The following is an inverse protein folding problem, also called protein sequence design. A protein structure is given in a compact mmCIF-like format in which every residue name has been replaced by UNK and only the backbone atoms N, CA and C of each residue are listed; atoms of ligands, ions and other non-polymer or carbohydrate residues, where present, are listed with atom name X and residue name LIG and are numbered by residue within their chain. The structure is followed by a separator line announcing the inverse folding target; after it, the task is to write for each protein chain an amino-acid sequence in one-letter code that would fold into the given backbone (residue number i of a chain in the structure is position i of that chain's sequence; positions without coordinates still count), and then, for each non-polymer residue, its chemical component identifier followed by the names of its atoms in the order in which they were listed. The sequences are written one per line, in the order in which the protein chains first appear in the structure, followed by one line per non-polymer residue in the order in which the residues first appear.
data_IF_249148063598
#
_entry.id   IF_249148063598
#
_cell.length_a   1.000
_cell.length_b   1.000
_cell.length_c   1.000
_cell.angle_alpha   90.00
_cell.angle_beta   90.00
_cell.angle_gamma   90.00
#
_symmetry.space_group_name_H-M   'P 1'
#
loop_
_entity.id
_entity.type
_entity.pdbx_description
1 polymer ?
#
# COMPACT_ATOMS: atom_id res chain seq x y z
N UNK A 1 -35.87 -21.96 -4.26
CA UNK A 1 -34.02 -22.03 -4.24
C UNK A 1 -33.68 -20.71 -5.20
N UNK A 2 -33.76 -19.18 -4.01
CA UNK A 2 -33.20 -17.93 -4.78
C UNK A 2 -31.79 -18.18 -4.84
N UNK A 3 -31.36 -18.08 -5.77
CA UNK A 3 -30.08 -17.95 -6.87
C UNK A 3 -29.42 -16.98 -5.90
N UNK A 4 -28.45 -17.64 -5.17
CA UNK A 4 -27.58 -17.02 -4.24
C UNK A 4 -26.18 -16.52 -4.71
N UNK A 5 -26.04 -17.23 -6.07
CA UNK A 5 -24.88 -17.52 -6.37
C UNK A 5 -24.45 -16.45 -7.29
N UNK A 6 -24.87 -15.57 -7.41
CA UNK A 6 -24.49 -14.37 -8.23
C UNK A 6 -23.66 -12.67 -7.58
N UNK A 7 -23.38 -12.84 -6.16
CA UNK A 7 -23.39 -11.79 -5.34
C UNK A 7 -21.98 -12.03 -5.00
N UNK A 8 -21.70 -13.24 -5.22
CA UNK A 8 -19.80 -13.14 -4.44
C UNK A 8 -19.19 -13.20 -5.35
N UNK A 9 -19.02 -12.45 -6.14
CA UNK A 9 -18.12 -11.91 -7.39
C UNK A 9 -17.25 -10.41 -6.61
N UNK A 10 -15.80 -10.99 -6.63
CA UNK A 10 -14.88 -9.94 -6.37
C UNK A 10 -15.18 -9.05 -7.61
N UNK A 11 -15.75 -7.62 -7.85
CA UNK A 11 -15.62 -6.21 -8.08
C UNK A 11 -14.19 -6.21 -9.09
N UNK A 12 -14.32 -6.14 -10.57
CA UNK A 12 -13.08 -6.12 -11.49
C UNK A 12 -12.34 -5.02 -11.08
N UNK A 13 -13.05 -3.82 -11.04
CA UNK A 13 -12.45 -2.88 -10.29
C UNK A 13 -11.70 -2.98 -9.17
N UNK A 14 -11.60 -3.37 -8.32
CA UNK A 14 -10.99 -3.73 -7.29
C UNK A 14 -9.52 -5.12 -7.88
N UNK A 15 -9.70 -5.70 -8.12
CA UNK A 15 -8.52 -6.30 -8.81
C UNK A 15 -8.28 -5.37 -9.44
N UNK A 16 -8.24 -4.21 -10.43
CA UNK A 16 -7.90 -3.49 -11.20
C UNK A 16 -6.90 -2.71 -10.05
N UNK A 17 -7.45 -1.98 -9.19
CA UNK A 17 -6.50 -1.59 -8.05
C UNK A 17 -5.40 -2.61 -7.52
N UNK A 18 -5.70 -3.53 -7.13
CA UNK A 18 -4.61 -4.46 -6.98
C UNK A 18 -3.20 -4.57 -7.17
N UNK A 19 -3.71 -4.57 -8.77
CA UNK A 19 -2.83 -4.42 -9.91
C UNK A 19 -1.57 -3.35 -10.06
N UNK A 20 -2.65 -1.94 -10.29
CA UNK A 20 -2.04 -0.64 -9.60
C UNK A 20 -1.02 -0.61 -8.88
N UNK A 21 -1.46 -1.24 -7.82
CA UNK A 21 -0.96 -1.07 -6.21
C UNK A 21 0.39 -1.75 -6.53
N UNK A 22 0.17 -3.14 -6.85
CA UNK A 22 1.52 -3.89 -7.25
C UNK A 22 2.64 -2.93 -7.92
N UNK A 23 2.01 -2.45 -9.04
CA UNK A 23 3.01 -1.39 -10.36
C UNK A 23 3.57 -0.54 -9.30
N UNK A 24 3.07 0.06 -8.25
CA UNK A 24 3.44 1.50 -7.82
C UNK A 24 4.13 0.98 -6.92
N UNK A 25 3.85 -0.06 -5.64
CA UNK A 25 4.68 -0.56 -5.02
C UNK A 25 6.27 -0.96 -5.31
N UNK A 26 6.07 -1.79 -6.49
CA UNK A 26 7.50 -2.15 -7.60
C UNK A 26 8.12 -0.80 -7.56
N UNK A 27 7.72 -0.08 -8.55
CA UNK A 27 7.90 0.58 -8.85
C UNK A 27 8.62 1.97 -7.72
N UNK A 28 8.35 2.12 -6.71
CA UNK A 28 8.89 2.77 -5.46
C UNK A 28 10.11 1.77 -4.30
N UNK A 29 9.62 0.79 -4.58
CA UNK A 29 10.24 -0.26 -3.71
C UNK A 29 11.53 -0.64 -4.80
N UNK A 30 11.71 -1.13 -5.46
CA UNK A 30 12.87 -1.47 -6.16
C UNK A 30 13.73 -0.56 -6.24
N UNK A 31 13.88 1.02 -6.56
CA UNK A 31 14.97 1.49 -6.16
C UNK A 31 15.36 2.49 -4.94
N UNK A 32 14.21 2.07 -4.21
CA UNK A 32 14.58 2.33 -2.57
C UNK A 32 15.55 1.33 -1.96
N UNK A 33 15.20 -0.19 -2.81
CA UNK A 33 16.25 -1.37 -2.01
C UNK A 33 17.27 -0.98 -2.65
N UNK A 34 17.45 -1.00 -3.96
CA UNK A 34 18.90 -1.22 -4.41
C UNK A 34 19.57 0.13 -3.96
N UNK A 35 19.00 1.10 -3.86
CA UNK A 35 19.75 2.81 -3.65
C UNK A 35 18.95 3.45 -2.87
N UNK A 36 18.90 3.14 -1.55
CA UNK A 36 18.16 4.26 -0.89
C UNK A 36 19.13 4.82 -0.56
N UNK A 37 19.73 5.85 -0.39
CA UNK A 37 20.42 6.90 -0.07
C UNK A 37 20.53 7.91 -1.54
N UNK A 38 20.96 7.35 -3.04
CA UNK A 38 20.54 8.30 -3.88
C UNK A 38 19.33 8.42 -3.97
N UNK A 39 18.29 7.43 -4.00
CA UNK A 39 17.13 7.99 -3.81
C UNK A 39 15.80 9.07 -3.26
N UNK A 40 16.61 8.65 -1.79
CA UNK A 40 15.63 9.95 -0.69
C UNK A 40 16.53 10.69 -0.47
N UNK A 41 17.90 11.42 -1.16
CA UNK A 41 18.76 12.15 -1.06
C UNK A 41 18.09 13.07 -2.63
N UNK A 42 17.85 12.54 -3.09
CA UNK A 42 16.87 12.87 -4.55
C UNK A 42 15.59 13.79 -3.97
N UNK A 43 15.07 13.52 -3.12
CA UNK A 43 14.22 13.59 -2.12
C UNK A 43 14.00 14.78 -0.80
N UNK A 44 15.59 15.06 -0.72
CA UNK A 44 15.61 16.30 0.12
C UNK A 44 16.04 15.26 1.85
N UNK A 45 15.93 14.44 1.90
CA UNK A 45 16.87 13.57 3.23
C UNK A 45 17.72 13.51 3.43
N UNK A 46 18.64 14.07 4.05
CA UNK A 46 20.43 14.42 4.23
C UNK A 46 20.77 13.43 4.89
N UNK A 47 19.95 12.39 6.61
CA UNK A 47 20.31 11.21 6.65
C UNK A 47 19.50 10.49 6.47
N UNK A 48 20.09 9.37 5.91
CA UNK A 48 19.31 8.06 5.42
C UNK A 48 20.19 6.88 6.81
N UNK A 49 19.27 6.01 6.84
CA UNK A 49 19.28 4.77 7.26
C UNK A 49 18.89 3.39 6.11
N UNK A 50 19.99 3.38 5.62
CA UNK A 50 20.02 2.01 4.58
C UNK A 50 19.70 1.18 4.76
N UNK A 51 19.35 0.66 6.06
CA UNK A 51 18.85 -0.54 6.21
C UNK A 51 16.98 -0.66 6.53
N UNK A 52 16.84 0.66 7.54
CA UNK A 52 15.72 0.40 7.70
C UNK A 52 15.14 0.72 6.03
N UNK A 53 15.62 1.98 5.43
CA UNK A 53 14.92 2.26 4.29
C UNK A 53 14.94 0.70 3.43
N UNK A 54 15.77 -0.31 3.48
CA UNK A 54 15.47 -1.68 2.42
C UNK A 54 14.40 -2.45 3.11
N UNK A 55 14.30 -2.45 4.57
CA UNK A 55 13.04 -3.03 4.87
C UNK A 55 11.71 -2.28 4.41
N UNK A 56 12.41 -1.36 4.66
CA UNK A 56 10.64 0.00 4.24
C UNK A 56 10.39 -0.65 2.88
N UNK A 57 11.19 -0.63 1.90
CA UNK A 57 11.20 -1.03 0.52
C UNK A 57 10.79 -2.27 0.31
N UNK A 58 11.51 -3.55 1.32
CA UNK A 58 11.14 -4.47 0.88
C UNK A 58 9.99 -5.10 1.73
N UNK A 59 9.04 -4.33 2.45
CA UNK A 59 7.68 -4.33 2.96
C UNK A 59 6.69 -3.92 1.47
N UNK A 60 6.85 -2.51 0.74
CA UNK A 60 6.57 -2.58 -0.29
C UNK A 60 6.32 -3.60 -1.47
N UNK A 61 7.81 -4.34 -1.47
CA UNK A 61 7.81 -5.55 -2.90
C UNK A 61 7.02 -6.31 -1.95
N UNK A 62 7.13 -6.89 -0.96
CA UNK A 62 6.28 -8.17 -0.56
C UNK A 62 4.13 -7.85 -0.39
N UNK A 63 4.14 -6.51 0.16
CA UNK A 63 2.33 -6.16 -0.19
C UNK A 63 2.16 -6.37 -1.71
N UNK A 64 2.69 -5.66 -1.95
CA UNK A 64 3.05 -5.47 -3.53
C UNK A 64 2.82 -6.42 -4.35
N UNK A 65 3.70 -7.38 -3.76
CA UNK A 65 4.01 -8.74 -4.44
C UNK A 65 2.84 -9.38 -4.39
N UNK A 66 1.89 -9.60 -3.22
CA UNK A 66 1.24 -10.18 -2.48
C UNK A 66 -0.24 -9.68 -3.34
N UNK A 67 0.25 -8.63 -4.03
CA UNK A 67 -1.20 -8.00 -4.40
C UNK A 67 -1.68 -8.27 -6.20
N UNK A 68 -0.33 -8.79 -6.68
CA UNK A 68 -0.24 -9.43 -7.79
C UNK A 68 -0.40 -10.79 -7.59
N UNK A 69 -0.20 -11.78 -6.71
CA UNK A 69 -0.30 -13.06 -6.58
C UNK A 69 -2.29 -13.65 -6.37
N UNK A 70 -2.61 -12.72 -5.33
CA UNK A 70 -3.73 -12.51 -5.05
C UNK A 70 -4.76 -12.37 -6.04
N UNK A 71 -4.72 -11.58 -7.05
CA UNK A 71 -5.38 -10.69 -7.54
C UNK A 71 -6.75 -11.40 -8.50
N UNK A 72 -6.65 -12.41 -8.43
CA UNK A 72 -7.61 -13.48 -8.83
C UNK A 72 -8.22 -14.52 -8.10
N UNK A 73 -8.05 -13.95 -6.78
CA UNK A 73 -8.75 -14.76 -5.59
C UNK A 73 -10.16 -14.05 -5.31
N UNK A 74 -10.53 -14.84 -4.46
CA UNK A 74 -12.04 -14.65 -3.53
C UNK A 74 -12.31 -13.79 -3.01
N UNK A 75 -13.29 -13.71 -2.69
CA UNK A 75 -13.93 -12.60 -1.31
C UNK A 75 -13.32 -12.89 -0.03
N UNK A 76 -13.19 -13.71 0.35
CA UNK A 76 -12.25 -14.33 1.90
C UNK A 76 -11.10 -13.61 1.53
N UNK A 77 -10.37 -13.97 0.56
CA UNK A 77 -8.99 -13.54 0.32
C UNK A 77 -8.91 -11.92 0.46
N UNK A 78 -9.63 -11.78 -0.62
CA UNK A 78 -10.05 -9.97 -0.51
C UNK A 78 -9.82 -9.43 0.71
N UNK A 79 -10.80 -9.57 1.17
CA UNK A 79 -11.45 -9.35 2.81
C UNK A 79 -9.84 -9.48 3.31
N UNK A 80 -9.38 -10.66 3.76
CA UNK A 80 -8.01 -10.40 4.57
C UNK A 80 -6.66 -9.94 4.24
N UNK A 81 -6.43 -9.66 2.66
CA UNK A 81 -5.43 -8.68 2.29
C UNK A 81 -5.75 -7.15 2.21
N UNK A 82 -7.20 -6.47 2.18
CA UNK A 82 -7.80 -5.42 2.18
C UNK A 82 -7.33 -5.33 3.87
N UNK A 83 -7.62 -5.84 4.62
CA UNK A 83 -7.38 -5.82 5.92
C UNK A 83 -5.78 -5.42 6.44
N UNK A 84 -5.23 -6.42 5.66
CA UNK A 84 -3.42 -6.18 5.79
C UNK A 84 -2.89 -4.67 4.91
N UNK A 85 -3.80 -4.25 3.77
CA UNK A 85 -2.85 -2.70 3.14
C UNK A 85 -4.02 -1.95 4.30
N UNK A 86 -4.99 -2.04 4.98
CA UNK A 86 -5.53 -1.10 5.70
C UNK A 86 -4.60 -0.58 7.23
N UNK A 87 -3.94 -1.70 7.77
CA UNK A 87 -3.39 -1.86 8.70
C UNK A 87 -1.64 -1.43 8.55
N UNK A 88 -1.65 -1.62 7.12
CA UNK A 88 0.11 -1.20 6.33
C UNK A 88 0.07 0.23 6.33
N UNK A 89 -1.48 0.58 5.46
CA UNK A 89 -1.28 2.02 5.10
C UNK A 89 -1.51 3.08 6.35
N UNK A 90 -2.38 2.84 7.42
CA UNK A 90 -2.63 3.64 8.58
C UNK A 90 -0.65 3.18 9.49
N UNK A 91 -0.35 2.62 9.71
CA UNK A 91 0.47 2.66 10.43
C UNK A 91 2.00 3.38 9.50
N UNK A 92 1.78 2.93 7.99
CA UNK A 92 3.03 3.63 7.29
C UNK A 92 2.54 5.53 7.43
N UNK A 93 1.23 5.96 7.62
CA UNK A 93 0.84 7.37 7.81
C UNK A 93 1.29 7.62 8.97
N UNK A 94 0.84 6.88 10.05
CA UNK A 94 1.28 7.46 11.36
C UNK A 94 2.45 7.59 11.47
N UNK A 95 3.84 6.99 11.08
CA UNK A 95 4.98 6.87 11.22
C UNK A 95 5.78 7.80 10.70
N UNK A 96 4.97 7.94 8.97
CA UNK A 96 5.40 9.32 8.77
C UNK A 96 5.34 10.83 9.06
N UNK A 97 3.33 10.82 9.41
CA UNK A 97 3.17 11.91 10.18
C UNK A 97 4.14 12.31 11.20
N UNK A 98 4.47 11.33 12.32
CA UNK A 98 5.02 11.72 13.17
C UNK A 98 6.82 12.10 13.02
N UNK A 99 7.16 11.16 11.61
CA UNK A 99 8.49 11.70 11.23
C UNK A 99 8.71 12.77 10.79
N UNK A 100 7.58 13.53 10.07
CA UNK A 100 7.28 14.88 9.93
C UNK A 100 7.46 15.87 11.01
N UNK A 101 6.76 15.75 11.64
CA UNK A 101 6.66 16.23 13.15
C UNK A 101 7.84 16.27 13.72
N UNK A 102 8.68 15.51 13.70
CA UNK A 102 9.92 15.54 14.31
C UNK A 102 10.94 16.02 13.69
N UNK A 103 10.51 16.90 12.77
CA UNK A 103 11.54 17.48 11.59
C UNK A 103 12.02 16.65 10.17
N UNK A 104 11.40 15.92 10.00
CA UNK A 104 11.25 15.05 8.11
C UNK A 104 11.29 16.11 7.54
N UNK A 105 11.85 15.74 6.21
CA UNK A 105 11.81 16.66 4.90
C UNK A 105 10.64 16.91 4.44
N UNK A 106 10.45 18.10 3.88
CA UNK A 106 9.46 18.53 3.24
C UNK A 106 8.58 17.56 1.90
N UNK A 107 9.35 16.75 1.67
CA UNK A 107 9.05 16.48 0.46
C UNK A 107 8.20 15.38 1.54
N UNK A 108 8.15 14.36 2.59
CA UNK A 108 7.59 13.30 3.00
C UNK A 108 6.27 13.41 3.26
N UNK A 109 5.82 14.68 3.01
CA UNK A 109 4.47 15.30 2.61
C UNK A 109 3.79 14.42 1.58
N UNK A 110 4.29 14.40 0.91
CA UNK A 110 3.92 13.52 -0.53
C UNK A 110 3.70 12.00 -0.05
N UNK A 111 4.69 11.84 0.44
CA UNK A 111 4.13 10.19 0.95
C UNK A 111 3.29 10.12 1.91
N UNK A 112 3.01 10.67 2.72
CA UNK A 112 2.14 10.90 3.83
C UNK A 112 0.58 11.19 3.13
N UNK A 113 0.55 11.55 2.10
CA UNK A 113 -0.83 12.26 0.99
C UNK A 113 -1.04 10.74 0.71
N UNK A 114 -0.31 10.48 -0.41
CA UNK A 114 0.14 9.01 -0.77
C UNK A 114 -0.52 7.68 -0.14
N UNK A 115 0.18 7.68 0.71
CA UNK A 115 -0.60 6.65 2.01
C UNK A 115 -1.80 6.37 2.83
N UNK A 116 -2.43 8.15 2.90
CA UNK A 116 -3.64 8.52 3.11
C UNK A 116 -4.74 7.84 2.30
N UNK A 117 -4.12 8.21 0.94
CA UNK A 117 -5.20 8.24 -0.51
C UNK A 117 -5.40 6.81 -0.66
N UNK A 118 -4.21 6.09 -0.31
CA UNK A 118 -4.26 4.30 -0.03
C UNK A 118 -5.50 4.00 0.87
N UNK A 119 -4.98 4.31 2.25
CA UNK A 119 -5.91 4.01 3.06
C UNK A 119 -7.26 4.49 3.29
N UNK A 120 -7.75 5.52 2.25
CA UNK A 120 -8.90 5.88 2.38
C UNK A 120 -9.43 4.98 0.90
N UNK A 121 -9.18 4.62 0.11
CA UNK A 121 -9.64 3.67 -0.81
C UNK A 121 -10.00 2.09 -0.52
N UNK A 122 -9.12 2.19 0.28
CA UNK A 122 -8.96 0.05 0.78
C UNK A 122 -9.84 0.22 2.11
N UNK A 123 -10.33 1.66 2.69
CA UNK A 123 -11.51 1.45 3.48
C UNK A 123 -12.85 1.10 2.77
N UNK A 124 -12.95 2.12 1.78
CA UNK A 124 -14.03 2.47 0.83
C UNK A 124 -13.80 0.87 0.31
N UNK A 125 -13.30 0.01 -0.52
CA UNK A 125 -13.70 -1.21 -0.77
C UNK A 125 -13.93 -2.16 0.43
N UNK A 126 -13.16 -2.02 1.40
CA UNK A 126 -13.60 -3.06 3.12
C UNK A 126 -14.81 -2.63 3.39
N UNK A 127 -15.43 -1.31 3.11
CA UNK A 127 -17.28 -1.43 3.22
C UNK A 127 -17.96 -2.05 2.39
N UNK A 128 -17.59 -1.51 0.94
CA UNK A 128 -18.43 -1.82 0.10
C UNK A 128 -18.27 -3.59 -0.09
N UNK A 129 -16.80 -4.29 0.39
CA UNK A 129 -17.16 -6.56 0.12
C UNK A 129 -18.29 -6.20 1.12
N UNK A 130 -18.58 -5.23 2.56
CA UNK A 130 -19.45 -5.62 4.02
C UNK A 130 -20.63 -6.02 3.14
N UNK A 131 -21.20 -4.95 2.51
CA UNK A 131 -22.34 -4.53 2.27
C UNK A 131 -23.12 -5.71 1.02
N UNK A 132 -21.89 -6.45 0.37
CA UNK A 132 -22.38 -7.22 -0.54
C UNK A 132 -21.72 -8.82 0.03
#
# INVERSE_FOLDING_TARGET
MTDDSLNDSVPSALRRCFVAHFAIDWLVGVPLFLAPEAILKLFGWHFVDPIATRLFAAALLGIGGQSWLGRNAGVKEFRGMLNLKIIWAAAASLGLLIGILTGGPILAWLGLGVFLSFLALWLFWRFRLRAN
#
